data_IF_535111741207
#
_entry.id   IF_535111741207
#
_cell.length_a   1.000
_cell.length_b   1.000
_cell.length_c   1.000
_cell.angle_alpha   90.00
_cell.angle_beta   90.00
_cell.angle_gamma   90.00
#
_symmetry.space_group_name_H-M   'P 1'
#
loop_
_entity.id
_entity.type
_entity.pdbx_description
1 polymer ?
#
# COMPACT_ATOMS: atom_id res chain seq x y z
N UNK A 1 -24.09 -20.22 8.23
CA UNK A 1 -22.44 -19.62 7.51
C UNK A 1 -23.05 -17.75 7.85
N UNK A 2 -22.46 -17.59 9.13
CA UNK A 2 -22.37 -15.93 9.25
C UNK A 2 -21.80 -15.28 8.18
N UNK A 3 -22.80 -14.17 7.27
CA UNK A 3 -21.39 -13.77 6.38
C UNK A 3 -20.48 -12.52 7.87
N UNK A 4 -19.45 -13.53 7.42
CA UNK A 4 -18.26 -12.44 7.94
C UNK A 4 -18.33 -10.70 7.55
N UNK A 5 -18.87 -9.92 8.38
CA UNK A 5 -19.47 -9.00 7.53
C UNK A 5 -18.08 -8.03 7.58
N UNK A 6 -17.60 -8.12 6.17
CA UNK A 6 -16.20 -7.03 6.31
C UNK A 6 -16.36 -5.71 6.65
N UNK A 7 -15.44 -5.13 6.81
CA UNK A 7 -15.48 -3.50 7.14
C UNK A 7 -16.18 -2.92 6.18
N UNK A 8 -16.59 -1.63 6.64
CA UNK A 8 -17.02 -0.85 5.25
C UNK A 8 -16.28 -0.31 4.47
N UNK A 9 -15.06 -0.53 4.09
CA UNK A 9 -14.04 0.05 3.64
C UNK A 9 -13.01 -0.90 2.63
N UNK A 10 -13.26 -2.55 2.59
CA UNK A 10 -12.72 -3.47 2.01
C UNK A 10 -13.47 -3.65 0.91
N UNK A 11 -14.97 -2.96 0.30
CA UNK A 11 -15.48 -3.35 -0.51
C UNK A 11 -14.79 -1.84 -1.76
N UNK A 12 -14.25 -0.85 -1.19
CA UNK A 12 -13.38 0.13 -1.90
C UNK A 12 -12.01 -0.12 -2.01
N UNK A 13 -11.15 -0.90 -1.13
CA UNK A 13 -10.28 -1.25 -1.11
C UNK A 13 -9.73 -1.91 -2.78
N UNK A 14 -10.42 -3.30 -2.80
CA UNK A 14 -10.45 -4.19 -3.41
C UNK A 14 -11.04 -3.84 -5.00
N UNK A 15 -11.76 -2.69 -4.49
CA UNK A 15 -11.77 -1.74 -6.04
C UNK A 15 -11.29 -1.29 -6.50
N UNK A 16 -10.35 -0.58 -5.76
CA UNK A 16 -9.21 0.22 -6.10
C UNK A 16 -8.00 -0.77 -6.63
N UNK A 17 -7.65 -2.10 -5.79
CA UNK A 17 -6.64 -2.85 -5.96
C UNK A 17 -7.16 -3.17 -7.50
N UNK A 18 -7.94 -4.44 -7.82
CA UNK A 18 -8.49 -4.36 -8.97
C UNK A 18 -8.11 -3.78 -10.11
N UNK A 19 -8.64 -2.03 -9.97
CA UNK A 19 -8.23 -0.81 -10.96
C UNK A 19 -7.01 -0.98 -11.32
N UNK A 20 -5.90 -0.65 -10.01
CA UNK A 20 -4.60 -0.65 -10.15
C UNK A 20 -3.73 -2.22 -11.08
N UNK A 21 -4.08 -3.11 -10.23
CA UNK A 21 -3.80 -3.89 -10.68
C UNK A 21 -5.15 -5.71 -11.31
N UNK A 22 -5.30 -5.16 -12.70
CA UNK A 22 -6.47 -5.79 -13.27
C UNK A 22 -6.12 -7.39 -12.70
N UNK A 23 -7.42 -7.95 -12.40
CA UNK A 23 -7.41 -9.79 -12.31
C UNK A 23 -6.89 -10.01 -10.87
N UNK A 24 -6.67 -9.15 -10.06
CA UNK A 24 -6.56 -8.90 -8.57
C UNK A 24 -7.64 -8.86 -8.01
N UNK A 25 -8.08 -9.59 -7.56
CA UNK A 25 -9.85 -9.52 -6.25
C UNK A 25 -9.70 -9.46 -5.63
N UNK A 26 -8.71 -9.61 -4.31
CA UNK A 26 -8.53 -9.51 -3.12
C UNK A 26 -7.38 -9.31 -2.30
N UNK A 27 -7.40 -8.71 -1.48
CA UNK A 27 -5.52 -8.78 -0.59
C UNK A 27 -4.91 -10.05 -0.15
N UNK A 28 -4.44 -10.92 -1.02
CA UNK A 28 -4.34 -12.24 -0.60
C UNK A 28 -3.53 -12.61 -1.68
N UNK A 29 -1.62 -12.50 -0.63
CA UNK A 29 -0.89 -12.85 -2.36
C UNK A 29 -1.37 -13.72 -3.17
N UNK A 30 -1.80 -14.82 -3.20
CA UNK A 30 -2.37 -15.77 -3.90
C UNK A 30 -3.07 -15.44 -4.59
N UNK A 31 -3.74 -14.57 -4.48
CA UNK A 31 -4.92 -14.43 -5.27
C UNK A 31 -4.90 -13.24 -6.15
N UNK A 32 -3.57 -12.75 -6.04
CA UNK A 32 -2.94 -11.29 -7.11
C UNK A 32 -2.23 -11.85 -7.93
N UNK A 33 -3.13 -11.54 -9.40
CA UNK A 33 -2.85 -12.00 -10.58
C UNK A 33 -1.62 -10.41 -11.17
N UNK A 34 -0.84 -10.92 -11.82
CA UNK A 34 -0.18 -9.74 -12.75
C UNK A 34 0.94 -9.60 -11.75
N UNK A 35 1.54 -10.31 -10.80
CA UNK A 35 3.31 -10.24 -10.36
C UNK A 35 3.64 -11.56 -11.15
N UNK A 36 5.00 -11.43 -11.86
CA UNK A 36 5.56 -12.52 -11.99
C UNK A 36 6.13 -13.00 -11.10
N UNK A 37 5.90 -14.40 -11.03
CA UNK A 37 7.22 -15.24 -10.29
C UNK A 37 8.61 -14.93 -10.02
N UNK A 38 9.22 -14.18 -11.00
CA UNK A 38 10.42 -14.15 -10.95
C UNK A 38 11.02 -12.93 -10.07
N UNK A 39 9.96 -12.05 -10.12
CA UNK A 39 9.83 -10.20 -9.50
C UNK A 39 9.90 -10.41 -8.13
N UNK A 40 9.60 -11.71 -7.54
CA UNK A 40 9.75 -11.61 -5.91
C UNK A 40 11.20 -11.99 -5.37
N UNK A 41 11.82 -10.84 -4.74
CA UNK A 41 12.92 -10.97 -4.32
C UNK A 41 13.09 -11.31 -2.81
N UNK A 42 14.33 -11.63 -1.95
CA UNK A 42 13.95 -12.46 -0.40
C UNK A 42 14.15 -10.96 0.22
N UNK A 43 13.04 -10.85 1.58
CA UNK A 43 13.23 -10.19 2.09
C UNK A 43 12.95 -10.55 3.61
N UNK A 44 14.24 -10.45 4.23
CA UNK A 44 14.68 -11.35 5.76
C UNK A 44 13.77 -10.68 6.83
N UNK A 45 12.48 -11.42 7.54
CA UNK A 45 11.57 -11.03 8.29
C UNK A 45 12.23 -11.23 9.88
N UNK A 46 12.95 -12.33 9.47
CA UNK A 46 13.47 -13.36 10.95
C UNK A 46 14.93 -13.31 11.24
N UNK A 47 15.94 -12.27 11.05
CA UNK A 47 17.18 -12.39 11.58
C UNK A 47 17.50 -10.67 12.14
N UNK A 48 16.51 -9.70 12.03
CA UNK A 48 16.95 -8.72 12.10
C UNK A 48 16.06 -7.83 13.13
N UNK A 49 16.44 -6.54 13.42
CA UNK A 49 15.63 -5.56 14.45
C UNK A 49 14.38 -4.89 13.88
N UNK A 50 13.45 -5.02 14.02
CA UNK A 50 12.25 -4.58 13.92
C UNK A 50 12.00 -3.51 13.30
N UNK A 51 12.89 -2.09 13.24
CA UNK A 51 13.29 -1.12 12.69
C UNK A 51 13.94 -0.83 11.76
N UNK A 52 15.11 -2.11 11.74
CA UNK A 52 15.61 -2.16 10.87
C UNK A 52 15.02 -2.93 9.00
N UNK A 53 13.86 -4.02 9.61
CA UNK A 53 12.51 -4.19 8.82
C UNK A 53 11.97 -3.18 7.80
N UNK A 54 11.38 -2.34 9.36
CA UNK A 54 10.40 -0.73 8.64
C UNK A 54 11.08 -0.62 7.97
N UNK A 55 12.38 -0.12 8.18
CA UNK A 55 13.36 0.83 7.58
C UNK A 55 13.43 0.91 5.91
N UNK A 56 13.79 -0.28 5.68
CA UNK A 56 14.47 -1.60 4.37
C UNK A 56 12.60 -1.81 3.52
N UNK A 57 11.72 -2.22 4.14
CA UNK A 57 10.09 -1.98 3.66
C UNK A 57 10.24 -0.48 3.76
N UNK A 58 10.41 0.72 4.14
CA UNK A 58 10.00 2.47 3.42
C UNK A 58 11.06 2.29 2.30
N UNK A 59 11.94 2.04 2.55
CA UNK A 59 13.09 2.44 1.27
C UNK A 59 12.45 1.82 -0.35
N UNK A 60 11.25 0.79 -0.60
CA UNK A 60 10.75 0.47 -1.42
C UNK A 60 9.75 1.13 -1.34
N UNK A 61 8.82 2.37 -0.93
CA UNK A 61 7.61 2.95 -0.71
C UNK A 61 8.33 4.54 -1.26
N UNK A 62 9.19 4.47 -1.39
CA UNK A 62 9.82 6.00 -1.33
C UNK A 62 8.96 6.75 -3.09
N UNK A 63 9.04 6.22 -3.89
CA UNK A 63 8.61 6.45 -4.96
C UNK A 63 7.07 6.41 -5.32
N UNK A 64 6.14 6.15 -3.95
CA UNK A 64 4.74 6.16 -3.36
C UNK A 64 4.12 7.63 -3.46
N UNK A 65 3.44 7.82 -3.92
CA UNK A 65 2.33 9.21 -4.06
C UNK A 65 1.25 9.34 -3.77
N UNK A 66 0.35 10.14 -2.96
CA UNK A 66 -1.15 10.47 -2.72
C UNK A 66 -1.17 9.30 -1.87
N UNK A 67 -2.64 9.27 -1.65
CA UNK A 67 -3.88 8.62 -0.69
C UNK A 67 -3.02 6.69 -1.15
N UNK A 68 -2.53 6.13 -0.45
CA UNK A 68 -2.29 5.04 -0.03
C UNK A 68 -3.27 3.82 0.04
N UNK A 69 -3.40 2.30 -0.18
CA UNK A 69 -4.37 1.97 0.82
C UNK A 69 -3.29 0.72 1.52
N UNK A 70 -3.67 0.65 2.46
CA UNK A 70 -2.61 -0.22 3.07
C UNK A 70 -3.05 -1.49 4.20
N UNK A 71 -3.17 -3.03 3.62
CA UNK A 71 -3.58 -4.07 3.93
C UNK A 71 -2.55 -4.48 4.91
N UNK A 72 -2.72 -5.26 6.15
CA UNK A 72 -2.18 -6.22 6.98
C UNK A 72 -2.91 -6.62 7.62
N UNK A 73 -2.21 -7.94 8.38
CA UNK A 73 -3.04 -9.05 9.08
C UNK A 73 -4.08 -8.24 9.99
N UNK A 74 -3.22 -7.39 10.61
CA UNK A 74 -4.83 -6.63 11.66
C UNK A 74 -5.63 -6.00 10.57
N UNK A 75 -5.44 -5.58 9.80
CA UNK A 75 -6.65 -4.89 8.53
C UNK A 75 -7.85 -5.99 8.90
N UNK A 76 -7.74 -7.46 8.99
CA UNK A 76 -8.64 -8.74 8.67
C UNK A 76 -9.63 -8.70 10.16
N UNK A 77 -9.34 -7.98 11.27
CA UNK A 77 -9.87 -8.26 12.77
C UNK A 77 -11.34 -7.38 12.33
N UNK A 78 -12.16 -8.00 12.70
CA UNK A 78 -13.37 -7.02 13.05
C UNK A 78 -13.97 -5.64 13.10
N UNK A 79 -12.89 -4.90 13.61
CA UNK A 79 -13.11 -3.30 13.91
C UNK A 79 -11.80 -2.54 13.00
N UNK A 80 -11.04 -3.01 12.80
CA UNK A 80 -9.89 -2.47 11.34
C UNK A 80 -10.31 -1.79 10.49
N UNK A 81 -10.16 -3.04 9.12
CA UNK A 81 -10.59 -2.87 7.61
C UNK A 81 -8.68 -2.51 7.43
N UNK A 82 -9.16 -2.21 6.29
CA UNK A 82 -8.16 -1.30 5.55
C UNK A 82 -7.70 -0.07 5.84
N UNK A 83 -6.41 0.57 5.94
CA UNK A 83 -5.95 1.50 5.92
C UNK A 83 -6.04 2.36 4.91
N UNK A 84 -5.96 3.69 4.91
CA UNK A 84 -5.85 4.70 3.77
C UNK A 84 -4.91 5.81 4.72
N UNK A 85 -3.79 5.65 4.12
CA UNK A 85 -2.58 6.51 4.48
C UNK A 85 -1.83 7.47 3.56
N UNK A 86 -2.09 8.86 3.36
CA UNK A 86 -1.45 9.70 2.57
C UNK A 86 0.13 9.33 2.95
N UNK A 87 0.82 8.95 1.33
CA UNK A 87 2.24 8.58 0.94
C UNK A 87 3.09 9.45 2.09
N UNK A 88 2.85 10.88 2.01
CA UNK A 88 3.87 11.22 2.98
C UNK A 88 3.67 11.29 4.44
N UNK A 89 2.75 10.64 4.95
CA UNK A 89 2.31 10.37 6.32
C UNK A 89 2.77 8.62 6.43
N UNK A 90 3.19 7.63 5.25
CA UNK A 90 3.38 6.42 5.38
C UNK A 90 4.66 5.89 6.89
N UNK A 91 5.69 6.75 6.81
CA UNK A 91 6.58 6.39 7.49
C UNK A 91 6.40 6.61 8.86
N UNK A 92 5.50 7.57 9.05
CA UNK A 92 4.93 7.67 10.89
C UNK A 92 3.85 6.91 11.35
N UNK A 93 3.09 6.01 9.94
CA UNK A 93 2.39 5.54 9.94
C UNK A 93 2.90 3.81 10.72
N UNK A 94 3.61 3.61 9.89
CA UNK A 94 4.74 2.35 9.98
C UNK A 94 5.23 2.48 11.78
N UNK A 95 5.97 3.51 11.27
CA UNK A 95 6.86 3.71 12.94
C UNK A 95 6.23 3.94 13.97
N UNK A 96 4.80 4.29 14.19
CA UNK A 96 4.00 4.05 15.35
C UNK A 96 2.68 3.19 15.27
N UNK A 97 2.99 2.18 14.18
CA UNK A 97 1.90 1.09 14.44
C UNK A 97 1.31 0.34 15.58
N UNK A 98 2.38 -0.38 16.18
CA UNK A 98 2.69 -0.79 17.28
C UNK A 98 2.04 0.30 18.89
N UNK A 99 1.89 1.10 18.84
CA UNK A 99 1.37 2.57 19.79
C UNK A 99 0.26 2.21 19.54
N UNK A 100 -0.50 1.86 18.28
CA UNK A 100 -1.87 2.43 18.04
C UNK A 100 -2.79 1.21 18.04
N UNK A 101 -2.00 -0.22 17.58
CA UNK A 101 -2.92 -1.03 17.41
C UNK A 101 -2.21 -2.38 18.44
N UNK A 102 -0.95 -2.45 19.25
CA UNK A 102 -0.78 -3.26 19.95
C UNK A 102 -0.27 -4.09 19.05
N UNK A 103 0.49 -4.35 17.86
CA UNK A 103 0.64 -5.26 17.14
C UNK A 103 1.99 -4.70 15.78
N UNK A 104 2.93 -5.34 15.63
CA UNK A 104 3.92 -5.08 14.84
C UNK A 104 3.29 -5.31 13.51
N UNK A 105 3.85 -3.74 12.89
CA UNK A 105 3.48 -3.78 11.05
C UNK A 105 3.66 -4.76 10.49
N UNK A 106 4.62 -5.42 10.53
CA UNK A 106 5.02 -6.56 9.60
C UNK A 106 5.23 -7.96 10.14
N UNK A 107 3.99 -8.32 11.24
CA UNK A 107 4.31 -9.25 11.45
C UNK A 107 4.05 -10.39 10.82
N UNK A 108 2.85 -9.98 9.98
CA UNK A 108 2.47 -10.99 8.43
C UNK A 108 2.73 -10.34 7.09
N UNK A 109 1.94 -10.94 6.22
CA UNK A 109 1.53 -10.12 4.74
C UNK A 109 1.47 -8.60 4.78
N UNK A 110 2.07 -7.69 4.19
CA UNK A 110 1.23 -6.53 4.02
C UNK A 110 1.22 -6.31 2.48
N UNK A 111 0.19 -5.90 2.34
CA UNK A 111 0.37 -5.04 0.93
C UNK A 111 0.29 -3.84 0.73
N UNK A 112 0.35 -2.67 0.22
CA UNK A 112 0.78 -1.51 -0.45
C UNK A 112 0.08 -0.73 -1.78
N UNK A 113 -0.97 -0.54 -1.63
CA UNK A 113 -1.72 -0.08 -3.12
C UNK A 113 -1.33 1.54 -3.56
N UNK A 114 -0.68 2.51 -4.17
CA UNK A 114 -0.72 3.60 -4.48
C UNK A 114 -1.52 3.43 -5.97
N UNK A 115 -2.82 4.40 -5.71
CA UNK A 115 -3.31 4.27 -7.41
C UNK A 115 -3.28 6.01 -8.00
N UNK A 116 -1.99 6.20 -7.63
CA UNK A 116 -1.65 7.51 -7.70
C UNK A 116 -0.63 7.18 -9.03
N UNK A 117 0.32 6.25 -8.10
CA UNK A 117 1.54 5.83 -9.12
C UNK A 117 1.34 4.66 -9.92
N UNK A 118 0.26 3.81 -9.55
CA UNK A 118 0.05 2.66 -9.62
C UNK A 118 0.53 1.20 -9.29
N UNK A 119 2.05 1.72 -8.41
CA UNK A 119 2.64 0.89 -7.77
C UNK A 119 1.51 -0.39 -6.24
N UNK A 120 2.04 -1.28 -6.81
CA UNK A 120 1.52 -2.57 -5.70
C UNK A 120 2.84 -2.90 -4.94
N UNK A 121 2.97 -2.63 -3.64
CA UNK A 121 3.55 -3.38 -2.90
C UNK A 121 3.45 -4.77 -2.28
N UNK A 122 3.94 -5.99 -1.94
CA UNK A 122 3.45 -6.85 -1.30
C UNK A 122 4.45 -7.27 -0.42
N UNK A 123 4.44 -8.00 1.03
CA UNK A 123 5.93 -8.31 1.61
C UNK A 123 4.45 -9.54 2.28
N UNK A 124 5.34 -10.70 2.28
CA UNK A 124 4.64 -12.11 2.60
C UNK A 124 5.68 -12.18 3.76
N UNK A 125 4.81 -12.74 4.57
CA UNK A 125 5.82 -13.38 5.95
C UNK A 125 6.52 -14.81 5.71
N UNK A 126 6.18 -15.58 4.91
CA UNK A 126 7.64 -16.53 4.58
C UNK A 126 8.96 -15.46 4.01
N UNK A 127 9.07 -14.19 3.85
CA UNK A 127 10.65 -13.34 3.87
C UNK A 127 10.42 -12.95 2.03
N UNK A 128 9.19 -12.65 1.82
CA UNK A 128 9.75 -12.64 0.12
C UNK A 128 9.32 -10.96 0.50
N UNK A 129 9.53 -10.07 -0.84
CA UNK A 129 8.95 -8.70 -1.08
C UNK A 129 8.71 -8.75 -2.98
N UNK A 130 7.97 -7.93 -3.71
CA UNK A 130 7.45 -7.48 -4.79
C UNK A 130 6.66 -6.48 -4.87
N UNK A 131 7.24 -5.59 -5.65
CA UNK A 131 7.00 -4.32 -6.11
C UNK A 131 6.63 -4.62 -7.58
N UNK A 132 5.45 -4.21 -7.99
CA UNK A 132 5.07 -3.84 -9.31
C UNK A 132 4.65 -2.84 -10.13
N UNK A 133 4.21 -2.35 -11.17
CA UNK A 133 3.65 -1.25 -11.70
C UNK A 133 2.46 -1.93 -12.48
N UNK A 134 1.51 -1.58 -11.82
CA UNK A 134 0.52 -2.12 -12.77
C UNK A 134 -0.19 -0.41 -13.48
N UNK A 135 -1.81 -0.47 -13.60
CA UNK A 135 -2.31 1.58 -13.84
C UNK A 135 -2.06 2.48 -12.74
N UNK A 136 -1.78 3.60 -12.83
CA UNK A 136 -2.04 4.44 -12.31
C UNK A 136 -3.82 5.09 -12.24
N UNK A 137 -4.55 4.97 -11.55
CA UNK A 137 -6.18 5.26 -11.46
C UNK A 137 -6.24 6.68 -10.80
N UNK A 138 -5.70 7.13 -10.35
CA UNK A 138 -5.59 8.79 -9.99
C UNK A 138 -4.74 9.75 -10.63
N UNK A 139 -5.40 10.88 -10.32
CA UNK A 139 -4.32 11.94 -10.85
C UNK A 139 -4.46 12.85 -9.54
N UNK A 140 -3.40 13.11 -9.07
CA UNK A 140 -2.89 14.38 -8.22
C UNK A 140 -3.45 15.46 -8.84
N UNK A 141 -4.19 16.59 -8.18
CA UNK A 141 -4.45 18.01 -8.68
C UNK A 141 -2.88 18.04 -8.24
N UNK A 142 -2.19 18.55 -9.74
CA UNK A 142 -1.07 19.25 -10.02
C UNK A 142 -0.80 20.33 -9.60
N UNK A 143 0.49 20.93 -8.52
CA UNK A 143 0.62 22.64 -8.15
C UNK A 143 0.33 22.67 -9.59
N UNK A 144 -0.26 23.57 -10.07
CA UNK A 144 -0.91 24.43 -11.01
C UNK A 144 -0.43 26.00 -10.38
N UNK A 145 0.81 25.67 -10.30
CA UNK A 145 1.68 27.27 -9.84
C UNK A 145 1.97 27.73 -11.38
N UNK A 146 1.02 29.10 -11.78
CA UNK A 146 1.46 29.94 -12.67
C UNK A 146 1.15 29.73 -13.95
N UNK A 147 0.33 29.76 -14.33
CA UNK A 147 -0.05 30.70 -15.96
C UNK A 147 0.31 31.67 -16.11
N UNK A 148 1.71 32.20 -16.46
CA UNK A 148 1.77 33.48 -17.09
C UNK A 148 0.88 34.28 -17.61
N UNK A 149 0.00 35.07 -16.49
CA UNK A 149 -0.95 36.53 -17.24
C UNK A 149 -0.13 37.22 -17.83
N UNK A 150 0.71 37.15 -19.56
CA UNK A 150 1.20 38.13 -20.07
C UNK A 150 0.44 39.15 -20.50
N UNK A 151 0.15 39.87 -19.81
CA UNK A 151 -0.69 41.26 -20.26
C UNK A 151 -0.28 42.25 -21.67
N UNK A 152 -0.91 42.50 -22.71
CA UNK A 152 -0.31 43.35 -23.49
C UNK A 152 -0.15 44.63 -23.12
N UNK A 153 1.08 45.11 -23.50
CA UNK A 153 1.61 46.66 -23.06
C UNK A 153 0.23 47.22 -24.06
N UNK A 154 0.49 48.60 -23.70
CA UNK A 154 0.00 49.30 -24.70
C UNK A 154 1.23 50.45 -24.84
#
# INVERSE_FOLDING_TARGET
MTAVKNHANWEFAEWVLGAVLPGSTAFDPDKMEGIPLGDWIPFDLEEREDDLIEDDFLSYCEDLEGPLVVVNSTSFDDDQGPYFVEASRLIDFVKTFDTRVRHYFMWADVVVVSPVTGIVIVVQADGYLVKVRGKAVMSMPGDSGGEERRSPSP
#
